data_IF_214828888719
#
_entry.id   IF_214828888719
#
_cell.length_a   1.000
_cell.length_b   1.000
_cell.length_c   1.000
_cell.angle_alpha   90.00
_cell.angle_beta   90.00
_cell.angle_gamma   90.00
#
_symmetry.space_group_name_H-M   'P 1'
#
loop_
_entity.id
_entity.type
_entity.pdbx_description
1 polymer ?
#
# COMPACT_ATOMS: atom_id res chain seq x y z
N UNK A 1 22.75 20.92 -3.78
CA UNK A 1 21.74 19.83 -4.28
C UNK A 1 21.35 19.29 -2.88
N UNK A 2 20.50 19.12 -3.20
CA UNK A 2 19.22 18.41 -1.95
C UNK A 2 19.00 17.05 -1.97
N UNK A 3 20.07 16.01 -1.28
CA UNK A 3 19.28 14.29 -1.44
C UNK A 3 18.78 14.33 -0.58
N UNK A 4 17.55 14.19 -0.44
CA UNK A 4 16.45 13.65 0.24
C UNK A 4 16.40 12.07 0.47
N UNK A 5 17.62 11.73 0.95
CA UNK A 5 17.98 10.14 1.53
C UNK A 5 17.32 10.22 3.36
N UNK A 6 16.69 9.30 3.14
CA UNK A 6 16.30 8.52 4.59
C UNK A 6 15.03 7.19 4.46
N UNK A 7 14.83 7.20 5.59
CA UNK A 7 14.35 5.98 5.87
C UNK A 7 12.46 6.41 6.23
N UNK A 8 11.67 5.58 5.35
CA UNK A 8 10.12 5.79 5.54
C UNK A 8 9.47 4.68 5.11
N UNK A 9 8.41 4.49 5.79
CA UNK A 9 7.71 3.54 6.49
C UNK A 9 6.37 3.50 5.14
N UNK A 10 6.31 1.95 4.65
CA UNK A 10 5.24 2.21 3.75
C UNK A 10 4.62 0.61 3.59
N UNK A 11 3.71 0.47 2.73
CA UNK A 11 2.84 -0.79 2.34
C UNK A 11 2.12 -1.26 3.84
N UNK A 12 1.31 -0.58 4.73
CA UNK A 12 0.02 -0.67 5.78
C UNK A 12 -0.56 -2.01 4.78
N UNK A 13 -0.47 -3.23 5.62
CA UNK A 13 -0.92 -4.62 5.35
C UNK A 13 -1.18 -4.93 6.58
N UNK A 14 -2.20 -6.15 6.82
CA UNK A 14 -2.39 -7.05 7.79
C UNK A 14 -2.88 -6.11 8.74
N UNK A 15 -3.67 -5.31 8.27
CA UNK A 15 -4.77 -4.18 9.55
C UNK A 15 -5.72 -5.06 9.73
N UNK A 16 -5.81 -4.98 10.93
CA UNK A 16 -6.69 -4.69 11.81
C UNK A 16 -7.42 -3.67 12.78
N UNK A 17 -8.89 -2.61 11.82
CA UNK A 17 -9.22 -1.94 12.49
C UNK A 17 -9.70 -1.44 13.93
N UNK A 18 -8.55 -0.45 14.78
CA UNK A 18 -8.81 -0.44 16.15
C UNK A 18 -7.91 -1.54 16.90
N UNK A 19 -6.65 -1.68 16.26
CA UNK A 19 -6.25 -3.06 17.08
C UNK A 19 -4.50 -2.77 16.21
N UNK A 20 -4.22 -3.41 15.04
CA UNK A 20 -2.89 -3.27 14.85
C UNK A 20 -3.06 -3.27 13.31
N UNK A 21 -1.97 -3.14 12.89
CA UNK A 21 -1.14 -3.11 11.22
C UNK A 21 0.46 -3.59 11.08
N UNK A 22 0.75 -3.40 10.19
CA UNK A 22 2.34 -4.24 9.73
C UNK A 22 2.69 -3.23 8.72
N UNK A 23 3.45 -2.27 8.73
CA UNK A 23 4.19 -1.68 7.48
C UNK A 23 5.70 -2.13 7.20
N UNK A 24 6.25 -1.79 6.09
CA UNK A 24 7.96 -1.89 6.11
C UNK A 24 8.54 -0.82 5.80
N UNK A 25 9.52 -0.53 6.57
CA UNK A 25 10.43 0.19 6.75
C UNK A 25 11.48 0.60 5.28
N UNK A 26 11.57 1.46 4.89
CA UNK A 26 12.38 1.13 3.54
C UNK A 26 13.14 2.09 3.49
N UNK A 27 14.66 1.93 2.88
CA UNK A 27 15.53 2.73 2.53
C UNK A 27 15.14 3.65 1.38
N UNK A 28 14.55 5.18 1.87
CA UNK A 28 13.88 5.49 0.55
C UNK A 28 14.57 6.87 -0.25
N UNK A 29 14.67 7.02 -1.43
CA UNK A 29 15.16 8.11 -1.89
C UNK A 29 13.91 8.99 -2.57
N UNK A 30 14.00 10.40 -1.96
CA UNK A 30 12.57 11.38 -1.82
C UNK A 30 11.35 10.26 -1.44
N UNK A 31 10.67 9.20 -2.19
CA UNK A 31 9.91 8.89 -1.81
C UNK A 31 9.38 7.29 -2.25
N UNK A 32 10.73 7.23 -3.04
CA UNK A 32 10.87 6.04 -4.00
C UNK A 32 11.32 4.83 -3.17
N UNK A 33 10.16 3.58 -2.56
CA UNK A 33 10.97 2.79 -1.32
C UNK A 33 12.19 1.76 -2.42
N UNK A 34 13.17 2.10 -1.91
CA UNK A 34 14.45 1.51 -2.67
C UNK A 34 14.53 0.18 -2.25
N UNK A 35 14.92 0.16 -1.15
CA UNK A 35 15.51 -1.25 -0.33
C UNK A 35 14.80 -0.97 1.49
N UNK A 36 13.84 -2.75 1.05
CA UNK A 36 13.48 -2.78 2.58
C UNK A 36 14.32 -3.41 3.48
N UNK A 37 14.46 -2.89 4.46
CA UNK A 37 14.98 -2.55 5.57
C UNK A 37 14.44 -4.05 6.50
N UNK A 38 13.27 -3.67 7.45
CA UNK A 38 12.85 -4.69 7.90
C UNK A 38 10.84 -4.28 8.42
N UNK A 39 10.18 -5.20 8.96
CA UNK A 39 9.13 -5.04 8.92
C UNK A 39 8.47 -4.52 10.49
N UNK A 40 7.69 -3.44 10.55
CA UNK A 40 7.27 -3.07 11.82
C UNK A 40 5.54 -3.31 11.86
N UNK A 41 5.40 -3.75 13.24
CA UNK A 41 3.92 -4.42 14.27
C UNK A 41 3.63 -2.93 14.65
N UNK A 42 2.54 -2.04 14.13
CA UNK A 42 2.04 -0.87 14.58
C UNK A 42 0.72 -1.43 15.47
N UNK A 43 0.36 -1.01 16.61
CA UNK A 43 -0.78 -0.58 17.58
C UNK A 43 -1.79 0.73 16.53
N UNK A 44 -2.94 0.23 16.41
CA UNK A 44 -3.98 0.96 15.19
C UNK A 44 -4.69 1.71 16.35
N UNK A 45 -3.77 2.54 17.20
CA UNK A 45 -3.83 3.63 18.11
C UNK A 45 -3.53 4.81 17.89
N UNK A 46 -3.81 6.14 18.17
CA UNK A 46 -3.36 7.75 17.77
C UNK A 46 -1.57 8.23 17.94
N UNK A 47 -0.80 6.89 18.74
CA UNK A 47 0.33 6.98 19.09
C UNK A 47 0.82 6.84 17.77
N UNK A 48 1.08 6.29 16.77
CA UNK A 48 1.86 6.01 15.69
C UNK A 48 3.19 5.46 16.05
N UNK A 49 3.34 4.95 17.09
CA UNK A 49 4.62 4.41 17.45
C UNK A 49 4.97 2.62 17.25
N UNK A 50 5.89 2.53 16.49
CA UNK A 50 5.86 1.27 16.50
C UNK A 50 6.04 0.03 17.60
N UNK A 51 5.31 -1.20 18.09
CA UNK A 51 5.72 -1.73 19.41
C UNK A 51 6.49 -2.72 18.85
N UNK A 52 6.63 -3.30 17.62
CA UNK A 52 8.02 -4.68 17.20
C UNK A 52 8.10 -4.29 16.13
N UNK A 53 9.91 -4.81 15.86
CA UNK A 53 9.79 -5.18 14.68
C UNK A 53 9.93 -6.50 14.39
N UNK A 54 9.26 -6.59 13.23
CA UNK A 54 9.21 -8.21 12.59
C UNK A 54 10.10 -8.36 11.31
N UNK A 55 10.04 -9.95 11.25
CA UNK A 55 11.44 -10.03 10.37
C UNK A 55 10.35 -9.75 8.56
N UNK A 56 10.85 -9.92 7.54
CA UNK A 56 10.74 -9.06 6.20
C UNK A 56 9.15 -9.57 5.88
N UNK A 57 8.28 -8.67 5.78
CA UNK A 57 6.89 -9.24 5.46
C UNK A 57 6.63 -8.90 3.92
N UNK A 58 6.78 -9.80 3.33
CA UNK A 58 6.68 -9.85 2.02
C UNK A 58 5.35 -9.26 1.23
N UNK A 59 4.05 -9.01 2.15
CA UNK A 59 2.97 -8.84 1.45
C UNK A 59 2.99 -6.80 1.92
N UNK A 60 3.77 -6.88 2.94
CA UNK A 60 3.42 -5.03 2.69
C UNK A 60 4.74 -4.48 1.88
N UNK A 61 5.87 -5.45 1.45
CA UNK A 61 6.63 -4.99 0.50
C UNK A 61 6.44 -5.06 -0.47
N UNK A 62 5.60 -6.25 -1.39
CA UNK A 62 4.65 -6.00 -2.41
C UNK A 62 3.75 -5.01 -2.32
N UNK A 63 2.93 -4.96 -1.46
CA UNK A 63 1.83 -3.97 -1.44
C UNK A 63 2.50 -1.82 -1.73
N UNK A 64 3.85 -1.59 -1.05
CA UNK A 64 4.55 -0.64 -1.04
C UNK A 64 4.79 -0.18 -2.52
N UNK A 65 5.31 -1.65 -3.02
CA UNK A 65 5.92 -1.28 -4.91
C UNK A 65 4.46 -1.31 -5.65
N UNK A 66 3.62 -1.83 -5.37
CA UNK A 66 2.64 -2.15 -6.64
C UNK A 66 1.85 -0.35 -6.24
N UNK A 67 1.70 -0.16 -4.75
CA UNK A 67 1.37 1.04 -4.81
C UNK A 67 2.52 2.48 -5.05
N UNK A 68 3.55 2.36 -5.50
CA UNK A 68 4.93 3.24 -5.61
C UNK A 68 5.07 3.06 -7.17
N UNK A 69 4.64 1.91 -7.90
CA UNK A 69 4.80 1.86 -9.47
C UNK A 69 3.28 2.96 -10.03
N UNK A 70 2.20 2.62 -9.25
CA UNK A 70 0.58 2.92 -9.56
C UNK A 70 1.16 4.75 -9.15
N UNK A 71 1.38 5.06 -8.23
CA UNK A 71 2.03 6.38 -8.06
C UNK A 71 2.39 7.14 -9.39
N UNK A 72 4.07 5.78 -10.13
CA UNK A 72 4.45 6.84 -11.19
C UNK A 72 3.75 6.41 -12.35
N UNK A 73 2.38 6.27 -12.65
CA UNK A 73 1.71 5.91 -14.11
C UNK A 73 0.92 7.17 -13.32
N UNK A 74 0.72 7.47 -12.80
CA UNK A 74 -0.61 8.69 -12.29
C UNK A 74 0.23 9.87 -12.85
N UNK A 75 1.62 10.02 -12.37
CA UNK A 75 2.73 11.29 -12.65
C UNK A 75 2.62 11.56 -14.13
N UNK A 76 3.26 10.07 -15.29
CA UNK A 76 2.86 10.08 -16.10
C UNK A 76 2.07 10.33 -17.02
N UNK A 77 1.04 9.65 -16.76
CA UNK A 77 -0.50 10.46 -17.17
C UNK A 77 -1.00 11.54 -17.25
N UNK A 78 -0.72 12.38 -16.04
CA UNK A 78 -1.19 13.60 -15.66
C UNK A 78 -0.51 14.42 -16.21
N UNK A 79 0.90 13.98 -16.60
CA UNK A 79 2.18 14.79 -17.45
C UNK A 79 1.70 15.12 -18.73
N UNK A 80 1.23 13.76 -19.40
CA UNK A 80 0.19 13.97 -21.01
C UNK A 80 -0.94 14.62 -20.96
N UNK A 81 -1.54 14.66 -19.77
CA UNK A 81 -2.76 15.26 -20.09
C UNK A 81 -3.00 16.85 -20.18
N UNK A 82 -1.64 17.30 -19.12
CA UNK A 82 -1.19 18.74 -18.71
C UNK A 82 -0.69 19.13 -20.35
N UNK A 83 0.54 18.28 -20.79
CA UNK A 83 1.10 18.12 -22.14
C UNK A 83 0.27 18.93 -22.90
N UNK A 84 -0.83 17.88 -23.40
CA UNK A 84 -1.79 18.30 -24.42
C UNK A 84 -2.81 19.54 -24.14
N UNK A 85 -3.37 19.83 -22.56
CA UNK A 85 -4.53 20.79 -22.48
C UNK A 85 -3.63 22.32 -23.32
N UNK A 86 -2.03 22.28 -23.08
CA UNK A 86 -1.41 23.52 -22.49
C UNK A 86 -0.62 23.93 -24.42
N UNK A 87 -0.75 22.63 -25.49
CA UNK A 87 -0.38 22.73 -26.83
C UNK A 87 1.25 22.60 -26.44
N UNK A 88 1.81 22.23 -25.76
CA UNK A 88 2.75 21.79 -25.61
C UNK A 88 3.66 20.68 -26.03
N UNK A 89 3.35 20.89 -27.21
CA UNK A 89 3.61 19.84 -28.71
C UNK A 89 4.84 19.66 -28.97
N UNK A 90 5.81 19.49 -28.85
CA UNK A 90 7.29 18.69 -29.83
C UNK A 90 6.55 18.60 -31.12
N UNK A 91 6.47 19.50 -32.49
CA UNK A 91 6.36 19.40 -33.42
C UNK A 91 6.07 17.66 -33.76
N UNK A 92 4.49 18.19 -34.51
CA UNK A 92 4.08 17.13 -35.27
C UNK A 92 3.04 16.24 -34.78
N UNK A 93 1.54 16.69 -34.93
CA UNK A 93 0.52 15.52 -34.93
C UNK A 93 0.32 15.32 -33.93
N UNK A 94 0.41 15.15 -32.42
CA UNK A 94 0.02 14.29 -31.53
C UNK A 94 -1.37 14.73 -30.96
N UNK A 95 -2.35 15.03 -31.74
CA UNK A 95 -3.83 15.24 -31.18
C UNK A 95 -4.01 14.30 -30.09
N UNK A 96 -4.45 13.93 -29.07
CA UNK A 96 -5.02 13.03 -28.10
C UNK A 96 -6.25 12.61 -28.67
N UNK A 97 -6.30 11.19 -29.30
CA UNK A 97 -7.17 10.79 -30.43
C UNK A 97 -8.05 10.16 -28.86
N UNK A 98 -9.25 9.99 -29.56
CA UNK A 98 -10.48 9.45 -28.73
C UNK A 98 -9.83 8.24 -27.92
N UNK A 99 -9.15 7.10 -28.50
CA UNK A 99 -8.37 6.17 -27.98
C UNK A 99 -7.66 6.79 -26.61
N UNK A 100 -6.85 7.20 -26.69
CA UNK A 100 -6.01 7.94 -26.05
C UNK A 100 -6.79 8.03 -24.30
N UNK A 101 -8.12 9.08 -24.96
CA UNK A 101 -8.67 9.23 -23.33
C UNK A 101 -8.99 7.68 -23.08
N UNK A 102 -9.59 6.84 -23.54
CA UNK A 102 -10.21 5.79 -23.27
C UNK A 102 -9.25 4.93 -22.75
N UNK A 103 -8.24 5.72 -23.17
CA UNK A 103 -6.85 4.57 -22.75
C UNK A 103 -6.60 4.88 -21.14
N UNK A 104 -6.40 6.39 -20.77
CA UNK A 104 -6.37 6.86 -19.89
C UNK A 104 -7.76 6.52 -18.47
N UNK A 105 -8.51 6.29 -19.51
CA UNK A 105 -9.77 5.99 -18.19
C UNK A 105 -9.95 4.75 -17.72
N UNK A 106 -9.10 4.25 -18.68
CA UNK A 106 -9.21 2.20 -18.32
C UNK A 106 -8.27 2.41 -17.43
N UNK A 107 -6.80 2.68 -17.42
CA UNK A 107 -5.66 2.97 -16.29
C UNK A 107 -6.38 3.80 -15.11
N UNK A 108 -7.13 4.88 -15.20
CA UNK A 108 -7.52 4.97 -13.97
C UNK A 108 -8.54 3.99 -13.19
N UNK A 109 -9.37 3.62 -13.70
CA UNK A 109 -10.12 2.70 -13.29
C UNK A 109 -9.18 1.15 -13.21
N UNK A 110 -8.64 0.72 -13.16
CA UNK A 110 -7.24 -0.44 -13.63
C UNK A 110 -6.72 -0.10 -12.05
N UNK A 111 -5.90 1.11 -12.07
CA UNK A 111 -5.55 1.83 -10.66
C UNK A 111 -6.64 1.70 -9.18
N UNK A 112 -7.68 2.33 -9.31
CA UNK A 112 -8.67 1.78 -8.74
C UNK A 112 -9.18 0.84 -8.44
N UNK A 113 -8.87 -0.28 -9.66
CA UNK A 113 -8.74 -1.92 -8.94
C UNK A 113 -8.21 -2.32 -8.43
N UNK A 114 -6.45 -1.76 -8.41
CA UNK A 114 -5.61 -2.36 -8.14
C UNK A 114 -5.73 -1.85 -6.40
N UNK A 115 -6.09 -0.41 -6.54
CA UNK A 115 -5.60 0.06 -4.81
C UNK A 115 -7.13 -0.62 -4.33
N UNK A 116 -8.00 -1.26 -4.54
CA UNK A 116 -9.21 -1.74 -3.83
C UNK A 116 -8.21 -2.92 -3.48
N UNK A 117 -7.88 -3.65 -5.05
CA UNK A 117 -7.68 -5.24 -4.35
C UNK A 117 -6.54 -5.37 -3.18
N UNK A 118 -5.77 -4.25 -3.24
CA UNK A 118 -4.73 -4.32 -2.39
C UNK A 118 -4.99 -4.01 -0.60
N UNK A 119 -5.81 -3.07 -0.86
CA UNK A 119 -7.02 -2.80 0.21
C UNK A 119 -7.95 -4.51 0.79
N UNK A 120 -8.61 -4.82 -0.10
CA UNK A 120 -9.01 -5.97 0.54
C UNK A 120 -7.92 -7.20 0.65
N UNK A 121 -6.93 -7.05 0.08
CA UNK A 121 -5.57 -8.62 0.39
C UNK A 121 -4.97 -7.70 1.55
N UNK A 122 -4.93 -6.56 1.76
CA UNK A 122 -4.46 -6.21 3.24
C UNK A 122 -5.11 -6.67 4.38
N UNK A 123 -5.95 -7.35 4.27
CA UNK A 123 -6.60 -8.15 5.56
C UNK A 123 -5.52 -9.58 6.30
N UNK A 124 -5.09 -9.77 7.70
CA UNK A 124 -4.37 -10.93 7.85
C UNK A 124 -5.38 -12.04 8.01
N UNK A 125 -4.60 -13.03 8.09
CA UNK A 125 -5.44 -14.42 8.20
C UNK A 125 -5.83 -14.87 9.77
N UNK A 126 -6.49 -15.19 10.10
CA UNK A 126 -6.78 -15.43 11.27
C UNK A 126 -5.53 -16.08 12.42
N UNK A 127 -5.03 -17.15 11.84
CA UNK A 127 -3.53 -17.48 12.44
C UNK A 127 -3.00 -16.66 12.54
N UNK A 128 -2.55 -15.63 11.89
CA UNK A 128 -1.61 -14.68 11.58
C UNK A 128 -1.75 -13.54 12.40
N UNK A 129 -3.23 -12.84 12.55
CA UNK A 129 -3.49 -11.99 13.73
C UNK A 129 -3.40 -12.54 15.02
N UNK A 130 -3.45 -13.87 15.26
CA UNK A 130 -3.42 -14.10 16.25
C UNK A 130 -2.01 -14.46 17.26
N UNK A 131 -0.92 -14.30 16.16
CA UNK A 131 0.21 -14.34 16.80
C UNK A 131 0.99 -12.78 16.79
N UNK A 132 0.46 -12.01 15.94
CA UNK A 132 0.27 -11.07 16.44
C UNK A 132 -0.40 -10.05 17.32
N UNK A 133 -1.48 -10.65 17.58
CA UNK A 133 -1.99 -10.21 18.98
C UNK A 133 -1.16 -10.62 20.35
N UNK A 134 -0.61 -11.84 20.29
CA UNK A 134 -0.17 -12.38 21.30
C UNK A 134 1.32 -11.52 21.57
N UNK A 135 2.37 -11.35 20.26
CA UNK A 135 3.07 -10.14 20.28
C UNK A 135 2.96 -8.75 20.98
N UNK A 136 1.51 -8.29 21.24
CA UNK A 136 1.22 -7.51 21.56
C UNK A 136 0.62 -7.54 22.52
N UNK A 137 0.55 -8.70 23.31
CA UNK A 137 -0.25 -8.82 24.65
C UNK A 137 -1.84 -8.77 24.34
N UNK A 138 -2.25 -8.84 23.55
CA UNK A 138 -4.06 -8.21 23.34
C UNK A 138 -4.36 -9.62 23.70
N UNK A 139 -5.90 -9.51 24.41
CA UNK A 139 -6.88 -10.56 24.57
C UNK A 139 -7.16 -11.67 23.29
N UNK A 140 -7.21 -12.28 22.99
CA UNK A 140 -7.53 -13.31 21.93
C UNK A 140 -8.98 -13.12 21.53
N UNK A 141 -9.89 -12.97 22.95
CA UNK A 141 -11.55 -13.01 23.01
C UNK A 141 -11.57 -11.53 22.05
N UNK A 142 -10.82 -10.53 22.59
CA UNK A 142 -11.08 -8.83 22.06
C UNK A 142 -10.40 -9.27 19.82
N UNK A 143 -9.99 -10.23 19.72
CA UNK A 143 -9.86 -10.50 18.56
C UNK A 143 -10.59 -10.98 18.20
N UNK A 144 -11.31 -11.68 18.61
CA UNK A 144 -12.70 -12.78 18.12
C UNK A 144 -13.72 -11.74 17.52
N UNK A 145 -14.13 -10.46 18.25
CA UNK A 145 -15.17 -9.47 18.19
C UNK A 145 -14.62 -8.68 17.04
N UNK A 146 -13.51 -7.97 16.85
CA UNK A 146 -12.89 -7.20 16.01
C UNK A 146 -12.72 -8.06 14.26
N UNK A 147 -12.56 -9.01 14.10
CA UNK A 147 -12.31 -10.06 13.48
C UNK A 147 -13.77 -10.48 12.46
N UNK A 148 -13.84 -10.37 11.32
CA UNK A 148 -14.98 -10.22 10.88
C UNK A 148 -15.22 -12.05 10.35
N UNK A 149 -16.16 -12.85 10.79
CA UNK A 149 -16.71 -14.10 11.05
C UNK A 149 -16.18 -14.96 9.65
N UNK A 150 -16.62 -14.03 8.49
CA UNK A 150 -15.91 -14.69 7.04
C UNK A 150 -14.69 -15.28 6.82
N UNK A 151 -13.72 -14.42 8.18
CA UNK A 151 -12.44 -15.12 7.95
C UNK A 151 -11.92 -16.42 8.96
N UNK A 152 -13.06 -16.42 9.93
CA UNK A 152 -13.31 -17.50 10.97
C UNK A 152 -13.34 -19.10 10.11
N UNK A 153 -14.10 -19.41 9.24
CA UNK A 153 -14.46 -20.75 8.61
C UNK A 153 -13.51 -21.11 7.77
N UNK A 154 -11.98 -20.57 7.55
CA UNK A 154 -11.20 -21.16 7.15
C UNK A 154 -10.17 -21.85 7.83
N UNK A 155 -10.02 -21.42 9.10
CA UNK A 155 -9.10 -22.39 10.30
C UNK A 155 -8.78 -23.74 10.42
N UNK A 156 -10.04 -24.56 10.32
CA UNK A 156 -10.56 -25.63 11.22
C UNK A 156 -10.67 -26.68 10.28
N UNK A 157 -9.54 -26.43 8.89
CA UNK A 157 -8.62 -27.17 7.87
C UNK A 157 -7.62 -27.37 7.52
#
# INVERSE_FOLDING_TARGET
>A
MFYFMGNSEYGKTDHLPGLMYVKTRFFSVWWLPLIPLYSMLYRDDDSGEPVLEIGFHFKSILSAWIRTIAGFVIVILTYRIVRFQFGLHPEAGDVLSPVDYLGILGMIMLMAAVYYATYAWSQPRFRRACIYADDLGLDQKVLKIHYPERFMKGSDS
#
